data_IF_776160422374
#
_entry.id   IF_776160422374
#
_cell.length_a   1.000
_cell.length_b   1.000
_cell.length_c   1.000
_cell.angle_alpha   90.00
_cell.angle_beta   90.00
_cell.angle_gamma   90.00
#
_symmetry.space_group_name_H-M   'P 1'
#
loop_
_entity.id
_entity.type
_entity.pdbx_description
1 polymer ?
#
# COMPACT_ATOMS: atom_id res chain seq x y z
N UNK A 1 24.03 -23.39 -4.44
CA UNK A 1 23.61 -21.56 -4.24
C UNK A 1 22.74 -21.56 -4.44
N UNK A 2 22.18 -21.05 -3.01
CA UNK A 2 20.67 -20.97 -2.84
C UNK A 2 20.52 -19.48 -3.21
N UNK A 3 19.63 -19.29 -4.43
CA UNK A 3 18.84 -17.99 -4.73
C UNK A 3 17.82 -17.45 -4.15
N UNK A 4 17.60 -17.61 -2.93
CA UNK A 4 16.97 -17.14 -2.33
C UNK A 4 17.57 -15.90 -1.48
N UNK A 5 17.62 -14.87 -2.49
CA UNK A 5 18.03 -13.38 -2.07
C UNK A 5 16.72 -12.97 -1.75
N UNK A 6 16.21 -13.04 -0.01
CA UNK A 6 15.09 -12.43 0.67
C UNK A 6 15.19 -11.01 0.39
N UNK A 7 14.12 -10.55 -0.45
CA UNK A 7 13.78 -9.16 -0.74
C UNK A 7 13.20 -9.01 0.35
N UNK A 8 13.82 -8.62 1.11
CA UNK A 8 13.41 -7.44 2.49
C UNK A 8 13.33 -6.39 1.74
N UNK A 9 12.22 -5.95 1.60
CA UNK A 9 12.16 -4.33 0.82
C UNK A 9 12.67 -3.61 1.89
N UNK A 10 14.03 -2.58 1.45
CA UNK A 10 15.13 -1.63 2.44
C UNK A 10 13.83 -1.06 3.24
N UNK A 11 14.50 -1.19 4.49
CA UNK A 11 13.85 -0.62 5.68
C UNK A 11 13.24 0.68 5.59
N UNK A 12 13.60 1.32 4.34
CA UNK A 12 13.32 2.88 3.71
C UNK A 12 12.36 3.10 2.53
N UNK A 13 11.69 1.29 2.17
CA UNK A 13 10.63 0.99 1.30
C UNK A 13 9.87 2.00 1.60
N UNK A 14 9.17 1.82 2.57
CA UNK A 14 8.19 2.53 2.90
C UNK A 14 8.02 4.12 3.07
N UNK A 15 8.95 4.75 3.14
CA UNK A 15 9.87 6.11 3.39
C UNK A 15 9.30 6.31 2.28
N UNK A 16 10.50 6.08 1.24
CA UNK A 16 10.39 6.17 -0.35
C UNK A 16 9.31 6.35 -1.05
N UNK A 17 8.23 5.22 -0.91
CA UNK A 17 6.70 5.09 -1.44
C UNK A 17 6.27 6.56 -0.58
N UNK A 18 6.17 6.66 0.27
CA UNK A 18 5.41 8.00 1.02
C UNK A 18 5.57 8.72 0.13
N UNK A 19 7.08 9.42 0.50
CA UNK A 19 7.59 10.51 0.03
C UNK A 19 7.34 10.77 -1.72
N UNK A 20 7.43 9.56 -2.69
CA UNK A 20 7.13 9.51 -3.70
C UNK A 20 5.76 10.34 -3.96
N UNK A 21 4.81 9.47 -3.58
CA UNK A 21 2.87 9.38 -3.97
C UNK A 21 2.55 10.07 -2.84
N UNK A 22 2.75 10.85 -1.90
CA UNK A 22 1.59 11.66 -0.47
C UNK A 22 1.54 12.69 -0.91
N UNK A 23 2.03 13.79 -2.10
CA UNK A 23 1.55 14.82 -2.93
C UNK A 23 0.55 14.31 -4.05
N UNK A 24 0.69 13.15 -4.63
CA UNK A 24 -0.13 13.04 -5.88
C UNK A 24 -1.78 13.05 -5.29
N UNK A 25 -2.14 13.32 -6.62
CA UNK A 25 -3.88 13.18 -6.72
C UNK A 25 -4.52 11.82 -5.98
N UNK A 26 -5.47 11.88 -4.99
CA UNK A 26 -5.92 10.51 -5.09
C UNK A 26 -5.70 9.27 -5.42
N UNK A 27 -6.70 9.69 -6.88
CA UNK A 27 -6.90 8.63 -7.97
C UNK A 27 -5.37 7.82 -8.14
N UNK A 28 -4.40 8.72 -8.37
CA UNK A 28 -3.02 8.38 -8.32
C UNK A 28 -2.11 7.80 -7.22
N UNK A 29 -2.25 7.74 -5.80
CA UNK A 29 -2.03 7.37 -4.99
C UNK A 29 -2.35 5.64 -4.82
N UNK A 30 -3.98 5.71 -5.39
CA UNK A 30 -5.07 4.42 -5.20
C UNK A 30 -4.15 3.39 -6.29
N UNK A 31 -3.61 4.44 -7.83
CA UNK A 31 -3.26 3.74 -8.52
C UNK A 31 -1.88 3.17 -8.37
N UNK A 32 -0.90 4.13 -7.79
CA UNK A 32 0.59 3.85 -7.09
C UNK A 32 0.27 2.27 -6.15
N UNK A 33 -0.55 2.60 -4.95
CA UNK A 33 -0.83 1.45 -4.01
C UNK A 33 -1.39 -0.05 -4.75
N UNK A 34 -2.10 0.20 -5.89
CA UNK A 34 -2.63 -0.97 -6.56
C UNK A 34 -1.39 -1.96 -7.08
N UNK A 35 -0.01 -0.76 -7.88
CA UNK A 35 0.75 -1.42 -8.94
C UNK A 35 2.04 -2.08 -7.31
N UNK A 36 1.87 -1.29 -6.51
CA UNK A 36 2.93 -2.43 -5.24
C UNK A 36 1.95 -2.83 -5.17
N UNK A 37 0.88 -3.37 -4.81
CA UNK A 37 -0.03 -4.83 -4.40
C UNK A 37 0.55 -5.85 -5.58
N UNK A 38 0.52 -5.40 -7.01
CA UNK A 38 0.68 -6.13 -7.50
C UNK A 38 2.21 -6.54 -7.69
N UNK A 39 3.46 -5.96 -7.82
CA UNK A 39 4.75 -6.29 -7.48
C UNK A 39 4.97 -6.80 -6.27
N UNK A 40 3.91 -6.88 -5.27
CA UNK A 40 4.17 -7.73 -4.12
C UNK A 40 3.29 -9.12 -4.37
N UNK A 41 2.30 -9.38 -5.35
CA UNK A 41 2.08 -10.89 -5.76
C UNK A 41 0.44 -10.74 -5.18
N UNK A 42 0.33 -9.50 -4.83
CA UNK A 42 -1.05 -9.32 -4.32
C UNK A 42 -1.83 -9.08 -5.32
N UNK A 43 -2.91 -10.01 -5.59
CA UNK A 43 -3.86 -9.23 -6.48
C UNK A 43 -5.27 -8.80 -5.56
N UNK A 44 -5.59 -8.06 -5.74
CA UNK A 44 -7.09 -7.69 -5.17
C UNK A 44 -7.93 -8.10 -6.20
N UNK A 45 -8.65 -9.20 -5.83
CA UNK A 45 -9.46 -9.76 -6.01
C UNK A 45 -10.83 -8.89 -6.53
N UNK A 46 -10.94 -8.83 -7.79
CA UNK A 46 -12.51 -8.44 -8.21
C UNK A 46 -13.46 -8.73 -7.33
N UNK A 47 -13.57 -8.66 -6.06
CA UNK A 47 -14.91 -9.75 -5.57
C UNK A 47 -16.20 -9.09 -6.04
N UNK A 48 -17.38 -10.20 -6.79
CA UNK A 48 -18.44 -9.51 -7.02
C UNK A 48 -19.41 -10.05 -5.40
N UNK A 49 -19.57 -8.90 -4.77
CA UNK A 49 -20.37 -8.93 -3.44
C UNK A 49 -19.72 -7.62 -3.08
N UNK A 50 -20.69 -7.33 -1.65
CA UNK A 50 -20.47 -6.56 -0.54
C UNK A 50 -19.61 -7.37 0.03
N UNK A 51 -18.26 -6.37 0.07
CA UNK A 51 -17.50 -6.68 1.14
C UNK A 51 -17.58 -5.79 2.43
N UNK A 52 -17.87 -6.08 3.61
CA UNK A 52 -18.21 -5.81 4.69
C UNK A 52 -17.13 -4.40 4.80
N UNK A 53 -15.73 -5.01 4.61
CA UNK A 53 -15.27 -3.43 4.34
C UNK A 53 -13.68 -4.03 3.68
N UNK A 54 -12.68 -2.75 2.73
CA UNK A 54 -11.79 -3.18 2.08
C UNK A 54 -10.65 -3.16 3.33
N UNK A 55 -9.63 -4.35 2.83
CA UNK A 55 -8.25 -4.15 3.83
C UNK A 55 -7.35 -3.90 2.58
N UNK A 56 -6.31 -3.39 2.87
CA UNK A 56 -4.57 -2.94 1.89
C UNK A 56 -3.94 -3.23 3.24
N UNK A 57 -2.95 -4.30 3.13
CA UNK A 57 -1.71 -4.76 3.55
C UNK A 57 -0.71 -4.52 2.90
N UNK A 58 0.19 -3.89 2.63
CA UNK A 58 1.24 -3.24 1.93
C UNK A 58 2.46 -2.91 3.13
N UNK A 59 3.68 -3.21 2.52
CA UNK A 59 5.02 -2.85 3.63
C UNK A 59 4.76 -3.27 4.88
N UNK A 60 4.11 -4.44 5.20
CA UNK A 60 3.52 -4.71 6.61
C UNK A 60 2.69 -3.45 7.34
N UNK A 61 2.23 -2.35 6.56
CA UNK A 61 1.36 -2.09 7.25
C UNK A 61 -0.15 -2.48 7.32
N UNK A 62 -1.42 -2.76 7.66
CA UNK A 62 -2.76 -2.53 7.56
C UNK A 62 -3.44 -1.25 7.89
N UNK A 63 -4.33 -0.89 6.46
CA UNK A 63 -5.41 -0.58 6.77
C UNK A 63 -6.98 -0.82 6.19
N UNK A 64 -7.93 -0.20 6.75
CA UNK A 64 -9.24 -0.87 6.52
C UNK A 64 -10.16 0.70 6.25
N UNK A 65 -11.34 0.20 4.79
CA UNK A 65 -12.01 1.24 4.77
C UNK A 65 -13.43 0.19 4.21
N UNK A 66 -14.40 1.66 3.93
CA UNK A 66 -15.69 1.03 3.50
C UNK A 66 -15.79 0.49 1.76
N UNK A 67 -14.55 1.33 0.73
CA UNK A 67 -14.17 1.25 -0.33
C UNK A 67 -12.86 1.02 -0.06
N UNK A 68 -12.11 0.49 -1.60
CA UNK A 68 -10.80 0.70 -2.03
C UNK A 68 -10.11 2.04 -1.84
N UNK A 69 -11.04 3.05 -2.12
CA UNK A 69 -10.26 4.32 -1.80
C UNK A 69 -10.23 5.29 -0.57
N UNK A 70 -11.23 4.23 0.05
CA UNK A 70 -11.19 5.14 1.58
C UNK A 70 -9.87 4.28 2.37
N UNK A 71 -9.68 2.61 1.88
CA UNK A 71 -8.52 1.83 2.44
C UNK A 71 -7.48 2.46 1.94
N UNK A 72 -7.51 2.67 0.66
CA UNK A 72 -5.68 3.79 0.65
C UNK A 72 -5.55 4.81 1.12
N UNK A 73 -6.31 5.72 1.18
CA UNK A 73 -6.34 7.09 2.15
C UNK A 73 -5.92 6.74 3.09
N UNK A 74 -7.06 6.21 3.91
CA UNK A 74 -6.32 5.62 5.22
C UNK A 74 -5.06 4.96 5.60
N UNK A 75 -4.66 3.90 4.13
CA UNK A 75 -3.26 3.44 4.65
C UNK A 75 -2.43 4.36 4.13
N UNK A 76 -2.12 5.44 3.37
CA UNK A 76 -1.88 6.38 3.07
C UNK A 76 -1.42 7.59 4.23
N UNK A 77 -2.12 7.41 4.94
CA UNK A 77 -2.50 8.72 6.06
C UNK A 77 -1.40 7.95 7.57
N UNK A 78 -1.61 6.62 7.30
CA UNK A 78 -1.20 5.66 8.75
C UNK A 78 0.45 5.56 8.02
N UNK A 79 0.51 5.32 7.06
CA UNK A 79 1.81 5.44 6.18
C UNK A 79 2.87 6.55 6.49
N UNK A 80 2.27 7.56 6.37
CA UNK A 80 2.93 9.10 6.54
C UNK A 80 2.88 9.58 7.57
N UNK A 81 2.07 8.98 8.69
CA UNK A 81 2.66 9.49 10.08
C UNK A 81 3.85 8.32 10.82
N UNK A 82 3.96 7.20 10.09
CA UNK A 82 4.79 6.34 10.58
C UNK A 82 6.39 7.20 10.12
N UNK A 83 6.15 7.29 8.76
CA UNK A 83 7.24 7.95 8.31
C UNK A 83 8.03 9.30 8.60
N UNK A 84 8.77 9.38 9.96
CA UNK A 84 9.64 11.35 9.95
C UNK A 84 10.20 11.35 8.64
N UNK A 85 9.03 12.48 7.97
CA UNK A 85 9.79 13.46 6.92
C UNK A 85 10.78 14.08 7.97
N UNK A 86 11.88 13.98 7.69
CA UNK A 86 12.79 15.08 8.14
C UNK A 86 13.38 15.75 6.71
#
# INVERSE_FOLDING_TARGET
MSIMDSIVPPHDALAAFVAEWRGAAPDVRLAAIRGALRRHGIEIPALPGRVAFYEIQLFGLVATGRDEAEAARNWMEAAARLCPFD
#
